data_IF_694489575333
#
_entry.id   IF_694489575333
#
_cell.length_a   1.000
_cell.length_b   1.000
_cell.length_c   1.000
_cell.angle_alpha   90.00
_cell.angle_beta   90.00
_cell.angle_gamma   90.00
#
_symmetry.space_group_name_H-M   'P 1'
#
loop_
_entity.id
_entity.type
_entity.pdbx_description
1 polymer ?
#
# COMPACT_ATOMS: atom_id res chain seq x y z
N UNK A 1 0.76 29.42 -20.02
CA UNK A 1 0.00 28.30 -20.07
C UNK A 1 -0.97 28.02 -20.60
N UNK A 2 -1.00 27.00 -21.27
CA UNK A 2 -1.92 26.61 -22.26
C UNK A 2 -2.98 26.16 -21.62
N UNK A 3 -4.25 26.47 -22.48
CA UNK A 3 -5.75 26.25 -21.45
C UNK A 3 -6.43 25.06 -22.78
N UNK A 4 -6.74 23.95 -21.79
CA UNK A 4 -7.58 23.02 -22.54
C UNK A 4 -8.32 22.84 -22.49
N UNK A 5 -9.43 22.32 -23.26
CA UNK A 5 -10.95 22.34 -23.67
C UNK A 5 -11.16 20.76 -22.54
N UNK A 6 -12.24 20.48 -22.54
CA UNK A 6 -12.86 19.76 -21.54
C UNK A 6 -12.43 18.55 -22.22
N UNK A 7 -12.77 18.16 -23.66
CA UNK A 7 -11.97 17.12 -24.34
C UNK A 7 -10.69 17.23 -24.40
N UNK A 8 -10.11 17.44 -24.53
CA UNK A 8 -8.38 17.67 -24.46
C UNK A 8 -8.30 17.13 -23.00
N UNK A 9 -8.44 17.43 -22.14
CA UNK A 9 -8.37 17.28 -20.91
C UNK A 9 -8.72 15.89 -20.41
N UNK A 10 -9.73 15.27 -21.04
CA UNK A 10 -10.43 13.68 -20.63
C UNK A 10 -9.23 12.97 -21.87
N UNK A 11 -9.82 13.13 -22.83
CA UNK A 11 -8.10 12.40 -23.82
C UNK A 11 -6.63 11.95 -22.99
N UNK A 12 -6.25 13.15 -22.85
CA UNK A 12 -5.13 13.35 -21.51
C UNK A 12 -5.52 12.49 -20.49
N UNK A 13 -6.30 11.93 -19.58
CA UNK A 13 -6.66 11.21 -18.34
C UNK A 13 -6.91 10.24 -18.74
N UNK A 14 -7.86 9.43 -19.73
CA UNK A 14 -7.87 8.17 -20.79
C UNK A 14 -6.68 7.82 -20.68
N UNK A 15 -5.29 8.61 -21.61
CA UNK A 15 -4.15 8.31 -21.41
C UNK A 15 -3.53 7.85 -20.53
N UNK A 16 -3.46 8.66 -19.76
CA UNK A 16 -2.64 8.43 -17.97
C UNK A 16 -3.49 7.35 -17.56
N UNK A 17 -4.36 6.81 -17.20
CA UNK A 17 -5.43 6.28 -16.95
C UNK A 17 -4.74 4.46 -17.66
N UNK A 18 -5.01 4.51 -18.89
CA UNK A 18 -3.82 4.02 -20.18
C UNK A 18 -2.56 2.84 -19.31
N UNK A 19 -1.49 4.22 -18.88
CA UNK A 19 -0.35 3.65 -18.37
C UNK A 19 -0.61 3.16 -17.16
N UNK A 20 -0.96 2.93 -16.40
CA UNK A 20 -1.39 2.40 -14.95
C UNK A 20 -2.72 2.77 -14.90
N UNK A 21 -2.89 1.65 -13.69
CA UNK A 21 -4.11 1.32 -13.01
C UNK A 21 -3.92 2.77 -11.40
N UNK A 22 -5.21 3.88 -12.17
CA UNK A 22 -5.24 5.16 -10.93
C UNK A 22 -6.36 5.48 -10.28
N UNK A 23 -6.15 5.52 -9.31
CA UNK A 23 -7.86 6.13 -8.09
C UNK A 23 -7.59 7.40 -8.67
N UNK A 24 -9.30 7.80 -8.06
CA UNK A 24 -9.80 9.10 -8.37
C UNK A 24 -9.08 10.25 -7.59
N UNK A 25 -8.62 9.86 -6.57
CA UNK A 25 -7.69 11.27 -5.62
C UNK A 25 -6.31 11.50 -6.75
N UNK A 26 -5.66 10.26 -7.76
CA UNK A 26 -4.59 10.38 -8.63
C UNK A 26 -4.87 11.25 -9.48
N UNK A 27 -6.42 11.11 -10.23
CA UNK A 27 -6.93 11.55 -11.30
C UNK A 27 -6.81 12.99 -11.08
N UNK A 28 -7.88 13.50 -10.28
CA UNK A 28 -8.13 15.05 -9.78
C UNK A 28 -7.01 15.15 -9.68
N UNK A 29 -6.30 14.80 -8.79
CA UNK A 29 -4.82 15.55 -9.19
C UNK A 29 -4.22 15.99 -10.57
N UNK A 30 -3.93 14.98 -11.11
CA UNK A 30 -3.70 15.35 -12.47
C UNK A 30 -4.06 16.36 -13.45
N UNK A 31 -5.72 16.46 -13.06
CA UNK A 31 -6.33 17.32 -13.62
C UNK A 31 -6.54 18.43 -12.76
N UNK A 32 -6.40 18.92 -12.09
CA UNK A 32 -6.30 20.01 -11.27
C UNK A 32 -4.47 20.67 -11.87
N UNK A 33 -3.92 19.39 -12.03
CA UNK A 33 -2.55 20.25 -12.58
C UNK A 33 -1.99 20.95 -13.89
N UNK A 34 -3.54 19.74 -14.86
CA UNK A 34 -3.63 20.63 -15.94
C UNK A 34 -5.00 21.79 -16.05
N UNK A 35 -5.19 22.56 -15.00
CA UNK A 35 -5.76 23.27 -15.02
C UNK A 35 -7.32 23.40 -14.81
N UNK A 36 -8.06 22.11 -15.17
CA UNK A 36 -9.12 21.74 -15.00
C UNK A 36 -9.57 22.50 -13.77
N UNK A 37 -11.19 22.99 -13.92
CA UNK A 37 -12.42 23.45 -12.63
C UNK A 37 -12.88 22.08 -12.09
N UNK A 38 -13.25 22.47 -10.89
CA UNK A 38 -13.56 21.40 -10.33
C UNK A 38 -14.73 20.52 -11.28
N UNK A 39 -15.96 21.59 -11.26
CA UNK A 39 -16.95 20.86 -12.19
C UNK A 39 -16.13 20.10 -13.25
N UNK A 40 -15.22 20.14 -14.26
CA UNK A 40 -14.62 19.82 -15.49
C UNK A 40 -14.07 18.05 -14.79
N UNK A 41 -13.47 18.92 -13.57
CA UNK A 41 -12.94 17.39 -13.29
C UNK A 41 -13.91 16.15 -12.75
N UNK A 42 -14.86 16.91 -11.94
CA UNK A 42 -15.70 15.92 -11.37
C UNK A 42 -16.39 15.18 -12.71
N UNK A 43 -16.65 15.68 -14.15
CA UNK A 43 -17.09 15.22 -15.14
C UNK A 43 -16.83 13.91 -15.70
N UNK A 44 -15.21 14.80 -16.01
CA UNK A 44 -14.14 13.80 -16.24
C UNK A 44 -14.31 12.52 -15.56
N UNK A 45 -14.06 12.50 -14.30
CA UNK A 45 -14.27 11.84 -13.59
C UNK A 45 -15.00 10.60 -13.44
N UNK A 46 -16.27 10.88 -13.64
CA UNK A 46 -17.78 10.32 -13.84
C UNK A 46 -17.67 9.53 -15.06
N UNK A 47 -16.78 10.40 -16.18
CA UNK A 47 -17.04 9.57 -17.33
C UNK A 47 -15.44 8.52 -16.87
N UNK A 48 -14.60 8.80 -16.73
CA UNK A 48 -13.61 7.64 -16.95
C UNK A 48 -14.22 6.42 -15.80
N UNK A 49 -14.91 6.93 -14.93
CA UNK A 49 -15.49 5.35 -13.81
C UNK A 49 -16.35 4.91 -14.75
N UNK A 50 -16.96 5.34 -14.97
CA UNK A 50 -18.55 4.46 -15.98
C UNK A 50 -17.79 4.04 -17.49
N UNK A 51 -16.47 4.22 -18.09
CA UNK A 51 -16.25 3.77 -18.95
C UNK A 51 -14.75 3.02 -18.41
N UNK A 52 -14.72 2.40 -17.37
CA UNK A 52 -13.51 1.58 -16.55
C UNK A 52 -12.46 2.15 -16.96
N UNK A 53 -12.07 3.79 -16.72
CA UNK A 53 -10.82 3.62 -17.00
C UNK A 53 -10.28 3.53 -15.56
N UNK A 54 -11.35 4.10 -14.54
CA UNK A 54 -10.89 4.08 -13.10
C UNK A 54 -12.01 3.44 -12.77
N UNK A 55 -11.02 2.61 -11.91
CA UNK A 55 -12.17 1.67 -11.16
C UNK A 55 -11.25 1.41 -9.60
N UNK A 56 -12.01 1.77 -8.61
CA UNK A 56 -11.48 1.91 -7.41
C UNK A 56 -10.98 0.18 -6.72
N UNK A 57 -11.86 -0.62 -7.31
CA UNK A 57 -11.84 -1.60 -6.50
C UNK A 57 -10.72 -2.58 -7.65
N UNK A 58 -10.67 -2.31 -8.59
CA UNK A 58 -9.54 -2.61 -9.55
C UNK A 58 -8.01 -2.58 -8.93
N UNK A 59 -8.07 -0.79 -8.64
CA UNK A 59 -6.76 -0.37 -8.09
C UNK A 59 -6.41 -0.76 -7.10
N UNK A 60 -7.22 -1.16 -5.77
CA UNK A 60 -6.94 -1.59 -4.80
C UNK A 60 -6.38 -2.63 -4.72
N UNK A 61 -7.02 -3.87 -5.23
CA UNK A 61 -6.27 -5.57 -5.65
C UNK A 61 -5.10 -4.92 -6.47
N UNK A 62 -4.99 -4.41 -7.69
CA UNK A 62 -3.83 -4.55 -7.94
C UNK A 62 -2.48 -3.85 -7.06
N UNK A 63 -2.75 -2.15 -6.24
CA UNK A 63 -1.91 -1.86 -5.61
C UNK A 63 -1.67 -2.57 -4.44
N UNK A 64 -2.04 -3.42 -3.79
CA UNK A 64 -1.84 -4.47 -2.83
C UNK A 64 -1.07 -5.71 -3.23
N UNK A 65 -1.02 -6.46 -4.30
CA UNK A 65 -0.06 -7.45 -4.73
C UNK A 65 0.66 -6.60 -4.83
N UNK A 66 0.64 -5.52 -5.70
CA UNK A 66 2.48 -5.23 -5.58
C UNK A 66 2.95 -4.74 -4.51
N UNK A 67 2.65 -4.11 -3.74
CA UNK A 67 3.12 -3.96 -2.43
C UNK A 67 3.60 -5.02 -1.23
N UNK A 68 2.94 -5.78 -1.15
CA UNK A 68 3.33 -7.42 -0.79
C UNK A 68 3.91 -7.84 -1.73
N UNK A 69 4.24 -8.34 -2.80
CA UNK A 69 4.77 -9.00 -3.35
C UNK A 69 6.24 -8.29 -3.64
N UNK A 70 6.40 -7.20 -4.81
CA UNK A 70 7.36 -6.32 -4.82
C UNK A 70 8.06 -5.77 -3.73
N UNK A 71 7.18 -4.91 -3.12
CA UNK A 71 7.71 -3.76 -2.33
C UNK A 71 7.90 -4.59 -0.46
N UNK A 72 7.63 -5.71 -0.47
CA UNK A 72 7.24 -6.29 0.39
C UNK A 72 6.82 -5.59 2.21
N UNK A 73 5.59 -4.49 1.61
CA UNK A 73 4.88 -4.20 2.80
C UNK A 73 3.83 -4.98 3.43
N UNK A 74 3.86 -4.73 4.44
CA UNK A 74 2.67 -5.35 5.62
C UNK A 74 1.45 -4.94 5.48
N UNK A 75 0.52 -5.41 5.56
CA UNK A 75 -0.77 -4.89 5.72
C UNK A 75 -1.04 -3.29 6.13
N UNK A 76 -0.60 -3.16 7.33
CA UNK A 76 -0.71 -1.69 7.63
C UNK A 76 -0.12 -0.55 6.77
N UNK A 77 0.95 -0.92 6.38
CA UNK A 77 1.56 -0.13 5.42
C UNK A 77 0.77 0.37 4.56
N UNK A 78 0.54 -0.67 3.73
CA UNK A 78 -0.22 -0.93 2.71
C UNK A 78 -1.70 0.08 2.75
N UNK A 79 -2.42 -0.20 4.04
CA UNK A 79 -3.77 0.63 4.57
C UNK A 79 -3.66 1.69 4.59
N UNK A 80 -2.21 2.32 5.45
CA UNK A 80 -2.33 3.73 5.38
C UNK A 80 -2.22 4.23 3.93
N UNK A 81 -1.14 3.90 3.51
CA UNK A 81 -1.28 4.01 1.55
C UNK A 81 -2.28 4.16 1.06
N UNK A 82 -3.32 3.42 1.34
CA UNK A 82 -4.61 3.44 0.45
C UNK A 82 -5.20 4.51 1.10
N UNK A 83 -5.10 4.40 2.31
CA UNK A 83 -6.14 5.69 3.06
C UNK A 83 -5.60 7.58 2.88
N UNK A 84 -4.41 7.45 2.70
CA UNK A 84 -4.17 8.88 1.99
C UNK A 84 -4.03 8.80 0.55
N UNK A 85 -4.76 7.86 -0.07
CA UNK A 85 -5.25 8.29 -1.41
C UNK A 85 -6.60 8.27 -1.61
N UNK A 86 -7.42 8.83 -0.15
CA UNK A 86 -8.83 8.70 0.13
C UNK A 86 -9.79 8.04 -0.11
N UNK A 87 -9.09 6.66 -0.06
CA UNK A 87 -10.17 5.55 -1.09
C UNK A 87 -10.95 4.91 0.18
N UNK A 88 -12.35 4.22 0.19
CA UNK A 88 -13.16 4.36 1.00
C UNK A 88 -12.43 2.51 2.38
N UNK A 89 -13.12 2.91 3.45
CA UNK A 89 -12.84 1.49 3.95
C UNK A 89 -13.14 0.38 3.40
N UNK A 90 -13.88 0.43 2.79
CA UNK A 90 -14.95 -0.57 2.07
C UNK A 90 -13.87 -0.96 1.39
N UNK A 91 -13.24 -0.20 -0.06
CA UNK A 91 -12.16 -0.36 -1.42
C UNK A 91 -10.98 -0.95 -0.41
N UNK A 92 -10.35 -0.84 0.48
CA UNK A 92 -9.65 -0.72 1.28
C UNK A 92 -9.82 -2.53 1.98
N UNK A 93 -10.72 -3.02 2.13
CA UNK A 93 -11.23 -4.07 3.02
C UNK A 93 -10.80 -5.23 1.78
N UNK A 94 -11.76 -4.72 0.74
CA UNK A 94 -11.40 -5.57 -0.23
C UNK A 94 -10.35 -5.71 -1.01
N UNK A 95 -9.64 -5.04 -1.09
CA UNK A 95 -8.00 -4.87 -1.35
C UNK A 95 -7.41 -6.00 -0.70
N UNK A 96 -7.54 -5.98 0.66
CA UNK A 96 -6.51 -6.73 1.42
C UNK A 96 -7.23 -7.94 1.55
N UNK A 97 -8.63 -8.29 1.33
CA UNK A 97 -8.93 -9.62 1.58
C UNK A 97 -8.30 -10.24 0.32
N UNK A 98 -7.85 -9.75 -0.74
CA UNK A 98 -7.27 -10.61 -2.15
C UNK A 98 -6.26 -11.12 -1.67
N UNK A 99 -5.15 -10.58 -0.47
CA UNK A 99 -3.46 -11.21 0.23
C UNK A 99 -3.82 -12.63 0.10
N UNK A 100 -2.76 -13.64 -0.69
CA UNK A 100 -3.00 -15.45 -0.19
C UNK A 100 -2.24 -15.32 0.93
N UNK A 101 -2.40 -15.32 1.98
CA UNK A 101 -2.42 -15.87 3.35
C UNK A 101 -0.80 -17.02 3.22
N UNK A 102 -0.86 -17.75 2.58
CA UNK A 102 0.64 -18.25 2.63
C UNK A 102 1.43 -17.53 1.83
N UNK A 103 1.15 -17.13 0.81
CA UNK A 103 2.36 -16.33 -0.24
C UNK A 103 2.69 -14.91 1.35
N UNK A 104 1.67 -14.54 1.62
CA UNK A 104 2.27 -13.51 2.58
C UNK A 104 3.29 -13.52 3.50
N UNK A 105 3.09 -14.60 4.11
CA UNK A 105 3.52 -15.59 5.30
C UNK A 105 5.27 -15.74 4.90
N UNK A 106 5.02 -16.64 3.96
CA UNK A 106 6.35 -16.70 3.39
C UNK A 106 7.01 -16.05 3.09
N UNK A 107 6.68 -14.38 2.39
CA UNK A 107 7.12 -12.98 2.55
C UNK A 107 7.82 -12.54 3.33
N UNK A 108 7.19 -12.07 4.51
CA UNK A 108 7.67 -11.75 5.92
C UNK A 108 8.58 -12.88 6.38
N UNK A 109 8.43 -14.57 6.39
CA UNK A 109 9.65 -15.01 7.00
C UNK A 109 10.83 -15.22 5.97
N UNK A 110 10.98 -14.63 4.77
CA UNK A 110 12.52 -14.64 4.05
C UNK A 110 12.95 -12.82 4.53
N UNK A 111 12.38 -12.35 4.67
CA UNK A 111 12.61 -11.18 5.07
C UNK A 111 12.79 -10.77 6.32
N UNK A 112 12.41 -11.76 7.41
CA UNK A 112 12.78 -11.94 8.64
C UNK A 112 14.17 -12.88 8.38
N UNK A 113 14.55 -14.01 7.51
CA UNK A 113 15.96 -14.74 7.77
C UNK A 113 17.00 -13.84 7.09
N UNK A 114 16.40 -13.10 6.33
CA UNK A 114 17.68 -11.68 5.45
C UNK A 114 18.10 -10.92 6.40
N UNK A 115 16.80 -10.49 6.95
CA UNK A 115 17.87 -9.60 7.81
C UNK A 115 18.53 -9.73 8.77
N UNK A 116 18.16 -11.00 9.53
CA UNK A 116 18.75 -11.50 10.88
C UNK A 116 20.14 -12.04 10.32
N UNK A 117 20.34 -12.50 9.18
CA UNK A 117 21.51 -12.60 8.63
C UNK A 117 23.08 -10.94 8.90
N UNK A 118 22.03 -9.74 8.90
CA UNK A 118 22.85 -8.47 8.70
C UNK A 118 23.07 -7.83 10.18
N UNK A 119 22.02 -8.40 11.22
CA UNK A 119 21.88 -7.51 12.21
C UNK A 119 22.82 -8.13 13.11
N UNK A 120 23.59 -7.16 13.85
CA UNK A 120 24.32 -7.64 14.92
C UNK A 120 23.90 -7.59 16.28
N UNK A 121 23.68 -8.47 17.22
CA UNK A 121 23.11 -8.67 18.38
C UNK A 121 23.93 -9.70 19.63
N UNK A 122 23.77 -9.42 20.27
CA UNK A 122 24.20 -9.87 22.13
C UNK A 122 23.66 -11.23 22.10
N UNK A 123 22.40 -11.45 22.34
CA UNK A 123 21.71 -12.60 22.18
C UNK A 123 20.29 -12.84 21.29
N UNK A 124 19.86 -13.83 21.66
CA UNK A 124 18.84 -13.93 20.85
C UNK A 124 17.23 -13.25 21.00
N UNK A 125 17.03 -12.21 22.34
CA UNK A 125 16.38 -11.23 22.83
C UNK A 125 16.62 -10.08 21.64
N UNK A 126 17.70 -9.81 21.74
CA UNK A 126 18.10 -8.41 21.11
C UNK A 126 17.95 -8.56 19.86
N UNK A 127 18.60 -9.45 19.30
CA UNK A 127 18.26 -9.83 18.05
C UNK A 127 16.46 -10.32 17.57
N UNK A 128 16.17 -10.91 18.15
CA UNK A 128 14.32 -10.74 18.12
C UNK A 128 13.52 -9.65 17.95
N UNK A 129 13.95 -8.37 18.76
CA UNK A 129 13.71 -7.13 19.15
C UNK A 129 13.87 -6.11 18.02
N UNK A 130 15.25 -6.42 17.25
CA UNK A 130 15.35 -5.50 16.27
C UNK A 130 14.43 -6.18 14.94
N UNK A 131 14.58 -7.62 14.87
CA UNK A 131 13.63 -7.90 13.79
C UNK A 131 12.03 -7.27 13.91
N UNK A 132 12.02 -7.25 14.96
CA UNK A 132 9.86 -6.91 15.35
C UNK A 132 10.28 -5.79 15.00
N UNK A 133 11.10 -4.59 15.25
CA UNK A 133 11.02 -3.42 15.08
C UNK A 133 11.26 -3.32 13.44
N UNK A 134 11.89 -3.88 12.72
CA UNK A 134 12.42 -3.89 11.19
C UNK A 134 11.46 -4.39 10.43
N UNK A 135 10.66 -5.21 11.02
CA UNK A 135 9.12 -5.74 10.46
C UNK A 135 7.98 -4.98 10.35
N UNK A 136 7.95 -4.29 11.81
CA UNK A 136 6.67 -3.52 12.20
C UNK A 136 7.11 -2.26 10.99
N UNK A 137 8.11 -1.88 10.97
CA UNK A 137 8.38 -0.77 9.97
C UNK A 137 8.63 -0.94 8.47
N UNK A 138 7.97 -2.30 8.51
CA UNK A 138 7.41 -2.61 6.78
C UNK A 138 6.14 -2.66 7.06
N UNK A 139 5.67 -2.47 7.97
CA UNK A 139 3.96 -2.14 8.13
C UNK A 139 3.41 -4.02 8.44
N UNK A 140 4.09 -5.07 9.09
CA UNK A 140 3.49 -6.24 9.63
C UNK A 140 3.14 -6.18 10.65
N UNK A 141 2.58 -7.14 11.09
CA UNK A 141 1.12 -7.16 12.66
C UNK A 141 1.89 -7.78 13.34
N UNK A 142 2.52 -7.18 14.75
CA UNK A 142 3.13 -7.86 15.74
C UNK A 142 2.74 -9.39 15.85
N UNK A 143 1.67 -9.77 15.90
CA UNK A 143 1.25 -11.29 15.59
C UNK A 143 1.67 -11.82 14.74
N UNK A 144 1.56 -11.61 13.64
CA UNK A 144 2.19 -12.25 12.04
C UNK A 144 4.00 -12.44 12.62
N UNK A 145 4.61 -12.05 12.96
CA UNK A 145 5.72 -11.36 13.28
C UNK A 145 6.49 -12.15 13.71
N UNK A 146 5.51 -12.27 15.22
CA UNK A 146 5.69 -13.34 16.70
C UNK A 146 5.50 -14.92 15.88
N UNK A 147 4.34 -15.14 14.89
CA UNK A 147 4.61 -16.53 14.67
C UNK A 147 5.74 -16.84 14.11
N UNK A 148 6.39 -16.37 13.54
CA UNK A 148 7.52 -16.73 12.54
C UNK A 148 8.98 -16.34 13.23
N UNK A 149 8.78 -15.86 14.71
CA UNK A 149 10.31 -16.12 15.26
C UNK A 149 10.25 -17.00 16.46
N UNK A 150 11.30 -17.83 16.29
CA UNK A 150 11.71 -18.46 17.65
C UNK A 150 10.89 -17.86 18.94
N UNK A 151 10.73 -18.91 19.58
CA UNK A 151 10.07 -18.85 21.18
C UNK A 151 11.49 -18.36 22.08
N UNK A 152 11.63 -16.88 23.03
CA UNK A 152 12.69 -17.25 23.91
C UNK A 152 11.41 -17.37 24.65
N UNK A 153 12.31 -17.54 25.92
CA UNK A 153 11.73 -18.03 27.38
C UNK A 153 10.88 -16.70 28.03
N UNK A 154 9.80 -16.95 28.08
CA UNK A 154 9.01 -15.70 28.89
C UNK A 154 9.55 -14.02 28.79
N UNK A 155 9.82 -13.63 28.28
CA UNK A 155 10.45 -12.18 27.82
C UNK A 155 9.49 -11.98 26.34
N UNK A 156 8.77 -10.42 27.00
CA UNK A 156 7.83 -9.76 26.49
C UNK A 156 8.67 -8.75 25.66
N UNK A 157 8.16 -8.61 24.05
CA UNK A 157 9.53 -7.72 23.39
C UNK A 157 8.57 -6.05 23.35
N UNK A 158 9.16 -5.35 23.70
CA UNK A 158 8.55 -3.83 23.21
C UNK A 158 7.88 -3.56 22.46
N UNK A 159 7.06 -3.05 22.53
CA UNK A 159 5.76 -2.83 21.72
C UNK A 159 6.29 -1.39 21.12
N UNK A 160 6.82 -1.19 19.85
CA UNK A 160 7.42 0.15 19.62
C UNK A 160 6.17 0.98 18.55
N UNK A 161 5.43 1.74 19.35
CA UNK A 161 4.72 2.48 18.32
C UNK A 161 5.40 3.27 17.77
N UNK A 162 6.41 3.31 17.72
CA UNK A 162 7.06 4.89 16.87
C UNK A 162 7.77 3.95 15.58
N UNK A 163 7.63 3.01 15.84
CA UNK A 163 8.36 1.84 14.51
C UNK A 163 7.39 2.18 13.26
N UNK A 164 5.88 2.44 13.47
CA UNK A 164 5.25 2.07 12.25
C UNK A 164 5.29 3.84 10.97
N UNK A 165 6.12 4.26 11.11
CA UNK A 165 6.41 5.39 10.35
C UNK A 165 6.77 5.05 8.72
#
# INVERSE_FOLDING_TARGET
MKEYTENELRNKAEVYCLAAERCPSEVEAKLQQWGASPETSAHILEHLQKERFVDTARFCRAFVRDKYRFNQWGRMKIIQALRMKQLSSEAITGGIAEIEEEEYRAILQKLLQQKARSISARNDYERNAKLIRFACGKGFLMEEILSLLPQTDGNEYPCDHEAMD
#
